data_IF_017854190719
#
_entry.id   IF_017854190719
#
_cell.length_a   1.000
_cell.length_b   1.000
_cell.length_c   1.000
_cell.angle_alpha   90.00
_cell.angle_beta   90.00
_cell.angle_gamma   90.00
#
_symmetry.space_group_name_H-M   'P 1'
#
loop_
_entity.id
_entity.type
_entity.pdbx_description
1 polymer ?
#
# COMPACT_ATOMS: atom_id res chain seq x y z
N UNK A 1 44.75 -28.89 48.99
CA UNK A 1 45.44 -27.76 48.84
C UNK A 1 44.65 -27.05 47.70
N UNK A 2 42.87 -25.95 47.86
CA UNK A 2 41.62 -25.93 47.68
C UNK A 2 41.90 -24.90 46.53
N UNK A 3 41.03 -25.35 45.31
CA UNK A 3 41.33 -24.64 44.26
C UNK A 3 39.96 -24.28 43.78
N UNK A 4 39.33 -23.25 43.81
CA UNK A 4 38.14 -22.24 43.72
C UNK A 4 38.51 -21.71 42.26
N UNK A 5 36.99 -22.44 41.56
CA UNK A 5 37.07 -21.59 39.81
C UNK A 5 35.54 -21.05 40.00
N UNK A 6 35.72 -20.17 39.79
CA UNK A 6 33.97 -19.47 39.78
C UNK A 6 32.81 -20.14 38.64
N UNK A 7 31.84 -20.16 38.52
CA UNK A 7 31.12 -19.81 37.64
C UNK A 7 30.40 -18.53 37.22
N UNK A 8 30.83 -18.38 36.20
CA UNK A 8 30.33 -16.90 35.52
C UNK A 8 28.99 -17.55 35.00
N UNK A 9 27.74 -16.56 35.14
CA UNK A 9 26.47 -17.32 34.71
C UNK A 9 26.67 -15.85 33.70
N UNK A 10 25.94 -16.11 32.69
CA UNK A 10 26.31 -15.10 31.42
C UNK A 10 24.56 -15.12 31.45
N UNK A 11 23.66 -14.03 32.15
CA UNK A 11 22.35 -13.90 31.81
C UNK A 11 22.22 -13.26 30.47
N UNK A 12 21.53 -13.41 29.64
CA UNK A 12 21.27 -13.64 28.36
C UNK A 12 19.94 -13.08 28.53
N UNK A 13 19.84 -11.53 28.65
CA UNK A 13 18.36 -11.09 28.20
C UNK A 13 18.04 -10.78 26.53
N UNK A 14 17.24 -11.75 26.74
CA UNK A 14 16.18 -12.08 25.13
C UNK A 14 15.43 -10.99 25.52
N UNK A 15 16.05 -9.87 24.67
CA UNK A 15 15.22 -8.47 24.61
C UNK A 15 13.78 -8.94 23.40
N UNK A 16 12.89 -9.37 24.52
CA UNK A 16 11.42 -9.27 23.32
C UNK A 16 10.95 -7.93 23.07
N UNK A 17 11.33 -7.27 21.61
CA UNK A 17 10.72 -5.71 21.72
C UNK A 17 9.27 -6.27 21.49
N UNK A 18 8.39 -5.44 21.64
CA UNK A 18 6.68 -5.67 21.13
C UNK A 18 7.04 -5.43 19.65
N UNK A 19 7.08 -6.55 18.72
CA UNK A 19 6.69 -6.79 17.26
C UNK A 19 5.05 -6.00 17.03
N UNK A 20 4.90 -4.78 16.93
CA UNK A 20 3.70 -4.25 16.29
C UNK A 20 3.70 -4.84 15.19
N UNK A 21 3.45 -5.89 15.36
CA UNK A 21 2.18 -6.84 14.09
C UNK A 21 0.88 -6.68 14.14
N UNK A 22 0.94 -5.53 13.16
CA UNK A 22 -0.70 -4.56 12.54
C UNK A 22 -0.83 -6.12 12.53
N UNK A 23 -2.03 -6.61 13.21
CA UNK A 23 -3.07 -7.66 12.65
C UNK A 23 -3.71 -7.43 11.43
N UNK A 24 -3.23 -7.51 10.30
CA UNK A 24 -3.93 -8.01 9.20
C UNK A 24 -4.62 -9.12 9.39
N UNK A 25 -5.91 -8.92 9.55
CA UNK A 25 -7.78 -9.79 9.38
C UNK A 25 -7.11 -10.66 7.83
N UNK A 26 -6.97 -11.57 7.81
CA UNK A 26 -6.99 -12.18 6.94
C UNK A 26 -8.04 -11.46 5.41
N UNK A 27 -7.69 -10.86 4.83
CA UNK A 27 -8.23 -10.59 3.48
C UNK A 27 -8.51 -11.98 2.51
N UNK A 28 -9.44 -12.24 2.54
CA UNK A 28 -10.32 -13.23 1.49
C UNK A 28 -10.11 -12.77 0.23
N UNK A 29 -9.40 -13.12 -1.29
CA UNK A 29 -9.83 -12.79 -2.72
C UNK A 29 -10.82 -13.43 -2.70
N UNK A 30 -11.87 -12.24 -3.53
CA UNK A 30 -13.09 -13.15 -4.00
C UNK A 30 -12.68 -13.11 -5.29
N UNK A 31 -12.15 -11.83 -5.62
CA UNK A 31 -12.48 -12.10 -7.64
C UNK A 31 -11.26 -10.88 -7.36
N UNK A 32 -10.07 -11.21 -9.14
CA UNK A 32 -9.28 -10.58 -9.43
C UNK A 32 -9.94 -10.16 -10.60
N UNK A 33 -10.13 -8.74 -10.85
CA UNK A 33 -10.39 -7.45 -11.86
C UNK A 33 -10.01 -6.98 -12.74
N UNK A 34 -8.97 -6.98 -12.70
CA UNK A 34 -8.02 -6.53 -13.80
C UNK A 34 -6.14 -6.28 -12.97
N UNK A 35 -5.46 -6.21 -14.24
CA UNK A 35 -3.64 -6.42 -13.68
C UNK A 35 -3.52 -5.57 -14.89
N UNK A 36 -3.29 -4.13 -14.48
CA UNK A 36 -2.42 -2.95 -15.05
C UNK A 36 -0.93 -2.49 -15.38
N UNK A 37 -0.61 -3.28 -15.99
CA UNK A 37 1.28 -3.34 -16.46
C UNK A 37 1.60 -1.74 -16.90
N UNK A 38 2.40 -0.89 -15.98
CA UNK A 38 2.90 0.61 -16.66
C UNK A 38 4.88 -0.08 -16.67
N UNK A 39 5.38 1.01 -17.22
CA UNK A 39 6.68 0.49 -17.83
C UNK A 39 7.31 0.49 -16.07
N UNK A 40 7.43 0.82 -15.16
CA UNK A 40 8.00 0.58 -14.07
C UNK A 40 7.63 -0.47 -12.97
N UNK A 41 5.74 -0.42 -12.89
CA UNK A 41 5.35 -1.34 -12.31
C UNK A 41 3.83 -1.89 -12.49
N UNK A 42 3.69 -3.03 -11.75
CA UNK A 42 2.17 -3.43 -12.33
C UNK A 42 1.01 -3.16 -10.85
N UNK A 43 -0.08 -3.17 -11.23
CA UNK A 43 -1.05 -3.06 -10.18
C UNK A 43 -1.83 -3.89 -10.75
N UNK A 44 -2.21 -5.06 -9.44
CA UNK A 44 -3.60 -6.20 -9.53
C UNK A 44 -4.59 -5.10 -8.81
N UNK A 45 -5.37 -5.12 -9.22
CA UNK A 45 -7.02 -4.72 -9.10
C UNK A 45 -7.92 -6.28 -7.80
N UNK A 46 -8.25 -6.27 -6.94
CA UNK A 46 -8.85 -7.59 -6.50
C UNK A 46 -10.31 -6.92 -5.54
N UNK A 47 -11.17 -7.60 -5.79
CA UNK A 47 -12.39 -7.62 -4.85
C UNK A 47 -11.77 -8.53 -3.73
N UNK A 48 -11.86 -8.17 -2.44
CA UNK A 48 -11.29 -8.70 -1.49
C UNK A 48 -12.47 -8.90 -0.31
N UNK A 49 -12.49 -9.75 1.05
CA UNK A 49 -13.89 -9.95 1.92
C UNK A 49 -12.51 -9.84 3.04
N UNK A 50 -12.82 -8.83 4.29
CA UNK A 50 -12.71 -9.18 5.31
C UNK A 50 -13.43 -10.12 6.50
N UNK A 51 -12.91 -10.31 7.86
CA UNK A 51 -13.69 -10.77 8.48
C UNK A 51 -14.64 -10.85 9.05
N UNK A 52 -15.43 -9.74 8.63
CA UNK A 52 -16.62 -9.08 9.08
C UNK A 52 -17.35 -9.31 7.77
N UNK A 53 -16.82 -9.84 6.64
CA UNK A 53 -18.27 -9.85 5.63
C UNK A 53 -17.98 -8.94 4.84
N UNK A 54 -17.01 -7.71 5.23
CA UNK A 54 -17.07 -6.34 3.95
C UNK A 54 -16.70 -6.73 3.26
N UNK A 55 -16.62 -5.89 1.97
CA UNK A 55 -16.39 -5.95 0.15
C UNK A 55 -15.40 -4.73 0.60
N UNK A 56 -14.16 -5.26 -0.01
CA UNK A 56 -12.93 -4.21 0.20
C UNK A 56 -12.58 -4.64 -1.46
N UNK A 57 -12.33 -3.19 -1.98
CA UNK A 57 -11.17 -3.03 -3.14
C UNK A 57 -10.23 -2.75 -2.80
N UNK A 58 -9.37 -3.92 -3.50
CA UNK A 58 -7.72 -3.80 -3.08
C UNK A 58 -7.33 -3.53 -4.47
N UNK A 59 -5.83 -2.59 -4.39
CA UNK A 59 -5.22 -2.16 -5.27
C UNK A 59 -3.44 -2.87 -4.69
N UNK A 60 -2.72 -3.53 -5.61
CA UNK A 60 -1.56 -3.94 -5.12
C UNK A 60 -0.50 -3.04 -6.32
N UNK A 61 0.07 -2.69 -5.74
CA UNK A 61 0.87 -1.48 -6.63
C UNK A 61 2.61 -2.51 -6.19
N UNK A 62 3.21 -2.87 -7.69
CA UNK A 62 3.76 -3.86 -7.48
C UNK A 62 5.14 -3.19 -8.57
N UNK A 63 6.37 -2.40 -7.71
CA UNK A 63 7.15 -2.26 -8.52
C UNK A 63 7.61 -3.60 -9.34
N UNK A 64 8.08 -3.20 -10.47
CA UNK A 64 9.28 -4.40 -11.49
C UNK A 64 10.80 -4.52 -10.81
N UNK A 65 11.14 -3.18 -10.16
CA UNK A 65 12.56 -3.08 -9.91
C UNK A 65 12.32 -3.45 -8.40
N UNK A 66 12.70 -3.79 -7.07
CA UNK A 66 12.96 -4.20 -5.98
C UNK A 66 13.78 -3.55 -5.18
N UNK A 67 14.10 -2.35 -5.39
CA UNK A 67 14.95 -1.23 -5.08
C UNK A 67 13.77 0.17 -5.25
N UNK A 68 12.49 0.09 -5.81
CA UNK A 68 11.94 0.81 -6.08
C UNK A 68 11.19 0.89 -4.80
N UNK A 69 10.62 2.15 -3.81
CA UNK A 69 9.08 2.30 -3.25
C UNK A 69 8.37 3.23 -4.26
N UNK A 70 7.57 3.35 -3.51
CA UNK A 70 6.24 3.90 -3.29
C UNK A 70 6.19 4.91 -2.47
N UNK A 71 5.29 6.66 -2.58
CA UNK A 71 4.87 7.66 -1.95
C UNK A 71 3.79 7.17 -1.17
N UNK A 72 3.37 7.58 -0.22
CA UNK A 72 2.21 7.48 1.25
C UNK A 72 1.11 8.07 0.05
N UNK A 73 0.27 7.03 -0.05
CA UNK A 73 -1.08 7.64 -0.21
C UNK A 73 -1.84 8.91 0.68
N UNK A 74 -0.92 9.40 1.97
CA UNK A 74 -1.43 10.30 3.01
C UNK A 74 -0.80 11.93 2.04
N UNK A 75 0.31 11.40 1.39
CA UNK A 75 0.46 12.92 0.70
C UNK A 75 -0.21 13.50 -0.14
N UNK A 76 0.00 15.35 -0.16
CA UNK A 76 -1.16 16.05 -1.00
C UNK A 76 -0.82 15.48 -2.55
N UNK A 77 -1.69 15.68 -3.08
CA UNK A 77 -1.94 15.29 -4.85
C UNK A 77 -1.11 15.63 -5.51
N UNK A 78 -0.23 17.53 -5.40
CA UNK A 78 0.81 17.88 -5.75
C UNK A 78 2.15 17.52 -5.40
N UNK A 79 2.53 16.22 -4.42
CA UNK A 79 3.71 16.35 -3.76
C UNK A 79 3.60 17.51 -2.90
N UNK A 80 5.04 16.90 -1.88
CA UNK A 80 5.73 18.06 -1.39
C UNK A 80 6.14 19.00 -1.61
N UNK A 81 6.75 20.26 -2.04
CA UNK A 81 7.40 21.19 -2.47
C UNK A 81 7.49 20.44 -3.78
N UNK A 82 6.32 20.22 -4.53
CA UNK A 82 6.35 19.70 -5.77
C UNK A 82 6.67 18.06 -6.31
N UNK A 83 7.49 17.52 -5.19
CA UNK A 83 8.27 16.30 -5.04
C UNK A 83 7.02 15.01 -4.50
N UNK A 84 7.85 13.98 -5.47
CA UNK A 84 6.43 12.78 -4.94
C UNK A 84 5.06 13.24 -5.78
N UNK A 85 4.29 11.59 -6.03
CA UNK A 85 3.08 11.61 -6.13
C UNK A 85 2.59 10.67 -5.40
N UNK A 86 1.52 10.81 -4.69
CA UNK A 86 0.62 9.99 -3.72
C UNK A 86 0.43 8.44 -4.59
N UNK A 87 0.97 7.51 -3.50
CA UNK A 87 0.05 6.34 -4.57
C UNK A 87 -1.68 6.42 -4.21
N UNK A 88 -2.10 6.18 -4.72
CA UNK A 88 -3.95 6.62 -5.07
C UNK A 88 -4.70 5.71 -5.41
N UNK A 89 -5.64 5.04 -4.92
CA UNK A 89 -7.22 4.33 -5.00
C UNK A 89 -8.10 5.04 -5.07
N UNK A 90 -8.85 5.66 -6.36
CA UNK A 90 -9.96 5.98 -6.23
C UNK A 90 -11.19 6.01 -6.78
N UNK A 91 -12.11 6.09 -6.79
CA UNK A 91 -13.17 5.67 -7.47
C UNK A 91 -13.59 7.04 -8.28
N UNK A 92 -14.24 6.83 -9.33
CA UNK A 92 -14.87 8.02 -9.78
C UNK A 92 -16.48 8.36 -9.29
N UNK A 93 -17.22 9.02 -9.39
CA UNK A 93 -18.57 9.63 -8.62
C UNK A 93 -19.52 8.90 -9.60
N UNK A 94 -19.54 7.74 -10.57
CA UNK A 94 -20.34 7.20 -10.92
C UNK A 94 -19.67 5.47 -11.01
N UNK A 95 -20.74 4.60 -11.00
CA UNK A 95 -20.57 3.32 -10.72
C UNK A 95 -21.44 2.24 -9.53
N UNK A 96 -20.69 0.76 -9.65
CA UNK A 96 -21.19 -0.11 -8.90
C UNK A 96 -20.50 0.35 -7.68
N UNK A 97 -19.80 1.07 -7.52
CA UNK A 97 -18.99 1.19 -6.04
C UNK A 97 -19.00 1.93 -5.38
N UNK A 98 -19.25 2.24 -4.28
CA UNK A 98 -19.16 3.57 -3.08
C UNK A 98 -18.64 3.04 -2.12
N UNK A 99 -17.51 4.02 -1.62
CA UNK A 99 -16.61 3.71 -0.49
C UNK A 99 -17.26 4.37 0.69
N UNK A 100 -17.39 3.45 1.78
CA UNK A 100 -17.85 3.60 2.70
C UNK A 100 -16.77 3.63 4.36
N UNK A 101 -15.68 4.24 4.12
CA UNK A 101 -14.49 4.43 4.70
C UNK A 101 -12.82 4.80 4.02
N UNK A 102 -12.28 4.73 5.03
CA UNK A 102 -10.72 5.35 4.92
C UNK A 102 -10.18 4.18 3.78
N UNK A 103 -9.56 4.79 2.88
CA UNK A 103 -8.34 3.59 2.61
C UNK A 103 -7.87 3.16 3.37
N UNK A 104 -6.58 2.26 3.47
CA UNK A 104 -5.65 1.62 4.43
C UNK A 104 -4.61 1.20 3.35
N UNK A 105 -3.10 1.14 3.87
CA UNK A 105 -2.48 0.82 3.31
C UNK A 105 -1.70 -0.96 4.17
N UNK A 106 -0.73 -2.01 3.71
CA UNK A 106 -0.50 -3.00 4.26
C UNK A 106 0.76 -2.69 4.63
N UNK A 107 1.17 -1.63 4.12
CA UNK A 107 2.95 -0.61 4.54
C UNK A 107 2.73 0.36 5.74
N UNK A 108 3.38 0.53 6.33
CA UNK A 108 3.90 1.68 7.11
C UNK A 108 4.62 2.22 6.96
N UNK A 109 4.54 3.91 6.07
CA UNK A 109 4.87 4.64 5.97
C UNK A 109 5.83 5.63 6.67
N UNK A 110 6.96 5.80 6.08
CA UNK A 110 7.94 6.86 7.33
C UNK A 110 8.54 7.65 6.39
N UNK A 111 9.27 8.97 7.19
CA UNK A 111 9.92 9.83 6.19
C UNK A 111 11.26 9.42 5.15
N UNK A 112 11.24 9.78 4.16
CA UNK A 112 12.24 9.74 3.25
C UNK A 112 13.57 10.27 3.95
N UNK A 113 14.49 9.38 4.66
CA UNK A 113 15.36 9.76 4.62
C UNK A 113 17.31 10.65 4.30
N UNK A 114 16.26 10.53 2.97
CA UNK A 114 17.37 10.86 1.72
C UNK A 114 16.97 12.63 1.67
N UNK A 115 15.58 13.13 1.49
CA UNK A 115 15.56 14.16 1.29
C UNK A 115 14.90 14.96 2.17
N UNK A 116 15.29 16.24 2.77
CA UNK A 116 14.50 17.73 2.96
C UNK A 116 13.77 18.01 2.78
N UNK A 117 12.49 18.27 3.28
CA UNK A 117 11.76 19.22 2.98
C UNK A 117 10.46 20.23 3.58
N UNK A 118 9.94 21.08 3.15
CA UNK A 118 9.08 22.11 4.38
C UNK A 118 8.31 20.89 5.25
N UNK A 119 7.93 20.17 4.42
CA UNK A 119 7.07 18.81 5.57
C UNK A 119 7.33 17.13 5.26
N UNK A 120 7.29 16.45 5.91
CA UNK A 120 7.90 15.20 5.65
C UNK A 120 7.64 14.16 4.45
N UNK A 121 8.28 14.17 3.74
CA UNK A 121 7.75 13.42 2.01
C UNK A 121 8.06 12.09 2.28
N UNK A 122 6.86 11.27 2.77
CA UNK A 122 6.39 10.47 3.02
C UNK A 122 6.67 9.19 2.14
N UNK A 123 7.10 7.90 2.28
CA UNK A 123 7.64 6.88 1.23
C UNK A 123 7.14 5.48 1.80
N UNK A 124 6.69 4.83 1.57
CA UNK A 124 7.07 3.20 1.58
C UNK A 124 7.69 2.53 1.50
N UNK A 125 8.34 1.31 2.36
CA UNK A 125 8.94 0.22 1.71
C UNK A 125 9.31 0.29 0.92
N UNK A 126 10.01 -0.22 0.25
CA UNK A 126 10.42 -0.79 -1.14
C UNK A 126 10.34 -1.91 -1.29
N UNK A 127 9.00 -2.07 -2.64
CA UNK A 127 8.23 -3.81 -2.96
C UNK A 127 7.27 -3.36 -3.06
N UNK A 128 6.30 -4.30 -3.00
CA UNK A 128 4.88 -3.72 -3.41
C UNK A 128 4.36 -3.17 -2.00
N UNK A 129 3.20 -2.74 -2.52
CA UNK A 129 2.32 -1.78 -1.44
C UNK A 129 0.52 -2.33 -1.85
N UNK A 130 -0.41 -2.43 -0.90
CA UNK A 130 -1.45 -2.75 -1.16
C UNK A 130 -2.20 -1.59 -0.54
N UNK A 131 -3.00 -0.81 -1.32
CA UNK A 131 -3.84 0.02 -0.94
C UNK A 131 -5.22 -1.07 -1.09
N UNK A 132 -6.08 -0.90 0.34
CA UNK A 132 -7.49 -1.43 0.62
C UNK A 132 -8.81 -0.25 0.81
N UNK A 133 -9.53 -0.46 0.26
CA UNK A 133 -10.86 0.20 0.70
C UNK A 133 -11.95 -0.35 0.41
N UNK A 134 -12.87 0.09 1.92
CA UNK A 134 -13.87 -0.80 2.01
C UNK A 134 -15.45 0.15 1.35
N UNK A 135 -16.32 -0.77 0.23
CA UNK A 135 -16.48 -0.31 -0.40
C UNK A 135 -17.88 -1.64 -0.55
N UNK A 136 -19.50 -0.44 -0.55
CA UNK A 136 -20.53 -1.36 -0.70
C UNK A 136 -21.10 -1.50 -2.54
N UNK A 137 -21.40 -2.44 -2.63
CA UNK A 137 -22.01 -2.94 -4.52
C UNK A 137 -23.43 -2.21 -4.58
N UNK A 138 -23.97 -1.37 -5.53
CA UNK A 138 -24.92 -1.06 -5.95
C UNK A 138 -25.13 -2.02 -7.40
N UNK A 139 -25.10 -2.83 -7.73
CA UNK A 139 -25.41 -4.06 -8.66
C UNK A 139 -26.48 -2.83 -9.93
N UNK A 140 -27.33 -1.79 -9.65
CA UNK A 140 -27.85 -1.52 -10.66
C UNK A 140 -27.12 -0.45 -11.69
N UNK A 141 -25.80 -0.02 -11.14
CA UNK A 141 -25.56 1.05 -11.85
C UNK A 141 -24.52 0.53 -12.92
N UNK A 142 -23.69 1.37 -13.50
CA UNK A 142 -23.23 1.11 -14.97
C UNK A 142 -21.95 0.25 -14.43
N UNK A 143 -20.51 -0.17 -15.11
CA UNK A 143 -19.17 -0.95 -14.56
C UNK A 143 -18.82 0.19 -13.98
N UNK A 144 -17.88 -0.06 -12.75
CA UNK A 144 -17.12 0.54 -12.22
C UNK A 144 -15.92 0.92 -13.17
N UNK A 145 -15.65 2.63 -13.10
CA UNK A 145 -14.27 3.29 -13.64
C UNK A 145 -13.36 3.65 -12.03
N UNK A 146 -12.53 2.79 -11.82
CA UNK A 146 -11.20 3.63 -10.85
C UNK A 146 -10.10 4.19 -11.69
N UNK A 147 -9.71 5.19 -10.69
CA UNK A 147 -8.44 5.69 -11.21
C UNK A 147 -7.21 5.40 -10.23
N UNK A 148 -6.53 5.53 -10.80
CA UNK A 148 -4.83 5.02 -10.01
C UNK A 148 -3.81 6.20 -10.38
N UNK A 149 -3.09 6.38 -9.22
CA UNK A 149 -1.83 7.50 -9.56
C UNK A 149 -0.79 6.73 -8.83
N UNK A 150 0.18 6.95 -9.16
CA UNK A 150 1.52 6.37 -8.14
C UNK A 150 2.91 6.92 -8.81
N UNK A 151 3.37 7.41 -8.33
CA UNK A 151 5.15 7.27 -9.14
C UNK A 151 5.95 6.58 -7.33
N UNK A 152 7.25 5.95 -8.75
CA UNK A 152 8.14 4.99 -8.12
C UNK A 152 9.17 5.94 -8.05
N UNK A 153 10.08 5.69 -6.65
CA UNK A 153 11.85 6.37 -6.35
C UNK A 153 12.33 5.38 -5.92
N UNK A 154 14.00 5.43 -6.04
CA UNK A 154 15.07 5.18 -5.63
C UNK A 154 14.97 5.62 -4.17
N UNK A 155 16.29 4.44 -3.49
CA UNK A 155 16.91 5.26 -2.24
C UNK A 155 18.01 6.59 -2.65
N UNK A 156 18.04 6.33 -4.01
CA UNK A 156 19.24 7.18 -4.58
C UNK A 156 19.25 8.48 -5.40
N UNK A 157 17.62 8.61 -5.21
CA UNK A 157 16.86 9.91 -6.05
C UNK A 157 16.68 9.83 -7.21
N UNK A 158 16.93 8.16 -8.01
CA UNK A 158 15.87 8.20 -9.01
C UNK A 158 15.06 7.98 -9.02
N UNK A 159 13.77 8.50 -10.02
CA UNK A 159 12.19 8.49 -9.65
C UNK A 159 11.89 8.38 -11.29
N UNK A 160 10.76 7.35 -11.16
CA UNK A 160 10.23 7.36 -12.75
C UNK A 160 9.12 8.48 -12.93
N UNK A 161 8.34 8.71 -14.42
CA UNK A 161 7.46 9.76 -14.27
C UNK A 161 6.02 9.17 -13.45
N UNK A 162 5.59 9.87 -13.29
CA UNK A 162 4.26 9.67 -12.28
C UNK A 162 3.48 9.39 -13.11
N UNK A 163 2.21 8.13 -12.49
CA UNK A 163 1.31 7.94 -13.67
C UNK A 163 0.73 8.58 -12.33
N UNK A 164 -0.33 9.51 -13.27
CA UNK A 164 -1.50 10.47 -12.68
C UNK A 164 -3.19 9.94 -12.67
N UNK A 165 -3.54 9.82 -12.26
CA UNK A 165 -5.50 9.91 -12.76
C UNK A 165 -5.21 8.49 -14.16
N UNK A 166 -4.82 7.75 -14.15
CA UNK A 166 -5.02 6.76 -15.24
C UNK A 166 -6.89 5.94 -14.97
N UNK A 167 -7.12 6.17 -15.85
CA UNK A 167 -8.67 5.58 -15.51
C UNK A 167 -8.54 3.94 -15.97
N UNK A 168 -9.19 3.34 -15.30
CA UNK A 168 -9.15 1.82 -15.37
C UNK A 168 -10.83 1.11 -15.52
N UNK A 169 -11.27 0.19 -16.07
CA UNK A 169 -12.75 0.30 -15.82
C UNK A 169 -12.63 -1.29 -15.41
N UNK A 170 -13.29 -1.87 -14.68
CA UNK A 170 -13.30 -2.91 -13.63
C UNK A 170 -14.83 -3.53 -13.81
N UNK A 171 -14.93 -4.83 -14.47
CA UNK A 171 -16.12 -5.49 -14.44
C UNK A 171 -15.76 -6.12 -12.85
N UNK A 172 -17.35 -6.26 -12.25
CA UNK A 172 -17.63 -7.14 -11.24
C UNK A 172 -18.47 -8.57 -11.33
N UNK A 173 -17.85 -9.55 -11.03
CA UNK A 173 -18.37 -11.01 -11.54
C UNK A 173 -19.95 -10.60 -10.93
N UNK A 174 -20.82 -11.20 -11.48
CA UNK A 174 -22.23 -11.64 -10.60
C UNK A 174 -21.76 -12.27 -9.85
N UNK A 175 -21.49 -11.99 -8.19
CA UNK A 175 -21.17 -13.00 -7.45
C UNK A 175 -22.17 -13.48 -5.99
#
# INVERSE_FOLDING_TARGET
MRKMIWLVLILLLASCGPEIATPQAPYQVIEVLETVDSQHAQVELRLERDSANQIILAATYQPKEPHLHLYSKDLPRNGVDGMGRPTLLELTQAGQLRSVGPIIADAIAAPDPTLQTSKPLLIYPAGPVTLRMPVELDPQQPNQQILLSFMLCSSKGYCTSAVEQLPVTIQLGNS
#
